data_IF_027115278788
#
_entry.id   IF_027115278788
#
_cell.length_a   1.000
_cell.length_b   1.000
_cell.length_c   1.000
_cell.angle_alpha   90.00
_cell.angle_beta   90.00
_cell.angle_gamma   90.00
#
_symmetry.space_group_name_H-M   'P 1'
#
loop_
_entity.id
_entity.type
_entity.pdbx_description
1 polymer ?
#
# COMPACT_ATOMS: atom_id res chain seq x y z
N UNK A 1 -11.48 12.69 13.10
CA UNK A 1 -10.05 14.18 12.55
C UNK A 1 -8.72 13.79 13.15
N UNK A 2 -8.57 13.24 11.77
CA UNK A 2 -8.52 12.17 10.83
C UNK A 2 -7.43 11.18 10.43
N UNK A 3 -7.63 9.98 10.62
CA UNK A 3 -6.52 9.06 10.35
C UNK A 3 -5.86 9.53 8.57
N UNK A 4 -6.50 10.55 8.02
CA UNK A 4 -5.96 10.96 6.54
C UNK A 4 -4.82 12.22 7.21
N UNK A 5 -4.56 12.69 8.24
CA UNK A 5 -3.61 13.57 7.94
C UNK A 5 -2.51 13.16 8.67
N UNK A 6 -2.20 11.95 9.34
CA UNK A 6 -1.12 10.68 9.57
C UNK A 6 -1.09 10.01 8.11
N UNK A 7 -1.86 9.50 7.57
CA UNK A 7 -1.57 8.91 5.92
C UNK A 7 -0.90 9.83 4.88
N UNK A 8 -1.05 11.33 5.20
CA UNK A 8 0.00 11.80 3.81
C UNK A 8 1.21 12.38 4.78
N UNK A 9 1.61 11.44 5.55
CA UNK A 9 3.21 11.51 6.21
C UNK A 9 4.22 10.43 5.95
N UNK A 10 5.02 10.94 4.58
CA UNK A 10 6.02 10.54 4.32
C UNK A 10 7.08 9.90 4.99
N UNK A 11 6.70 10.35 6.51
CA UNK A 11 7.50 9.74 7.74
C UNK A 11 6.82 8.77 8.10
N UNK A 12 5.98 7.95 7.80
CA UNK A 12 5.54 6.68 8.64
C UNK A 12 6.30 5.78 7.96
N UNK A 13 6.96 5.31 6.88
CA UNK A 13 7.75 4.29 6.53
C UNK A 13 8.89 4.68 7.20
N UNK A 14 9.53 5.33 7.25
CA UNK A 14 10.94 5.77 8.15
C UNK A 14 10.45 5.63 9.60
N UNK A 15 9.51 6.06 9.99
CA UNK A 15 9.41 5.68 11.64
C UNK A 15 8.99 4.04 11.60
N UNK A 16 8.58 3.27 10.84
CA UNK A 16 8.69 1.83 11.28
C UNK A 16 10.26 1.20 10.89
N UNK A 17 11.21 2.18 10.19
CA UNK A 17 12.10 1.63 9.65
C UNK A 17 12.29 0.92 8.47
N UNK A 18 11.45 1.00 7.32
CA UNK A 18 11.07 0.17 6.15
C UNK A 18 10.83 1.40 5.18
N UNK A 19 11.57 2.93 5.83
CA UNK A 19 12.14 3.52 4.14
C UNK A 19 12.90 3.32 3.58
N UNK A 20 13.78 2.13 3.39
CA UNK A 20 14.41 1.70 2.08
C UNK A 20 13.28 0.64 1.18
N UNK A 21 12.88 0.02 1.50
CA UNK A 21 11.65 -0.67 0.52
C UNK A 21 10.76 0.47 -0.27
N UNK A 22 11.00 1.83 0.55
CA UNK A 22 9.42 2.65 0.12
C UNK A 22 10.39 3.76 -0.61
N UNK A 23 11.52 3.77 -1.63
CA UNK A 23 11.96 4.37 -2.32
C UNK A 23 13.20 5.30 -1.77
N UNK A 24 13.42 4.82 -0.19
CA UNK A 24 14.61 5.46 0.73
C UNK A 24 14.11 6.97 1.09
N UNK A 25 15.63 7.67 1.48
CA UNK A 25 15.56 8.95 2.51
C UNK A 25 15.18 10.39 1.66
N UNK A 26 15.29 9.85 -0.13
CA UNK A 26 15.21 11.33 -0.83
C UNK A 26 13.77 10.92 -1.38
N UNK A 27 13.07 12.35 -1.78
CA UNK A 27 11.54 11.99 -2.13
C UNK A 27 11.70 12.64 -3.90
N UNK A 28 13.29 12.88 -3.97
CA UNK A 28 13.41 13.75 -5.32
C UNK A 28 12.97 13.13 -6.82
N UNK A 29 12.95 11.70 -6.28
CA UNK A 29 12.90 10.72 -7.63
C UNK A 29 11.35 10.54 -7.40
N UNK A 30 10.84 10.31 -6.74
CA UNK A 30 9.46 10.30 -6.80
C UNK A 30 8.75 11.96 -7.28
N UNK A 31 8.94 12.89 -7.08
CA UNK A 31 8.80 14.59 -7.35
C UNK A 31 9.27 14.36 -8.66
N UNK A 32 10.30 13.92 -9.26
CA UNK A 32 10.67 13.88 -10.95
C UNK A 32 9.63 13.08 -11.73
N UNK A 33 9.18 11.57 -11.15
CA UNK A 33 8.72 10.37 -11.70
C UNK A 33 6.94 11.01 -12.13
N UNK A 34 6.58 12.11 -10.79
CA UNK A 34 5.44 12.70 -10.81
C UNK A 34 4.81 13.92 -11.98
N UNK A 35 6.27 14.50 -12.46
CA UNK A 35 6.21 15.50 -13.45
C UNK A 35 6.23 15.12 -14.49
N UNK A 36 7.42 14.00 -14.62
CA UNK A 36 7.37 13.77 -15.83
C UNK A 36 6.08 12.55 -16.20
N UNK A 37 5.36 12.01 -15.70
CA UNK A 37 3.97 11.44 -15.91
C UNK A 37 3.07 12.04 -16.65
N UNK A 38 3.20 13.55 -16.26
CA UNK A 38 2.33 14.52 -16.94
C UNK A 38 2.85 15.20 -18.13
N UNK A 39 4.19 15.04 -18.49
CA UNK A 39 4.76 15.78 -19.64
C UNK A 39 5.13 17.22 -18.78
N UNK A 40 5.85 17.46 -17.54
CA UNK A 40 6.33 18.60 -17.00
C UNK A 40 5.78 19.70 -17.28
N UNK A 41 4.88 19.95 -16.57
CA UNK A 41 3.73 21.09 -16.17
C UNK A 41 4.64 21.95 -15.24
N UNK A 42 4.06 23.52 -15.56
CA UNK A 42 4.72 24.47 -14.44
C UNK A 42 3.77 24.02 -13.39
N UNK A 43 2.22 23.76 -13.41
CA UNK A 43 1.17 23.39 -12.33
C UNK A 43 0.94 22.00 -12.39
N UNK A 44 1.13 21.06 -10.99
CA UNK A 44 0.34 20.09 -11.25
C UNK A 44 -1.15 20.14 -9.97
N UNK A 45 -1.98 19.82 -10.93
CA UNK A 45 -3.36 19.55 -10.29
C UNK A 45 -4.01 18.51 -9.28
N UNK A 46 -4.57 18.27 -8.50
CA UNK A 46 -5.03 17.20 -7.68
C UNK A 46 -5.66 15.90 -8.07
N UNK A 47 -5.91 16.42 -9.51
CA UNK A 47 -6.62 14.50 -10.25
C UNK A 47 -5.25 14.71 -10.89
N UNK A 48 -4.70 14.91 -11.34
CA UNK A 48 -3.04 14.32 -11.82
C UNK A 48 -2.28 14.11 -11.34
N UNK A 49 -2.25 14.22 -9.76
CA UNK A 49 -1.61 13.55 -8.37
C UNK A 49 -2.35 12.40 -8.22
N UNK A 50 -3.67 12.18 -8.62
CA UNK A 50 -4.27 11.13 -8.15
C UNK A 50 -4.43 10.09 -8.99
N UNK A 51 -4.12 10.59 -10.17
CA UNK A 51 -4.08 9.52 -11.46
C UNK A 51 -2.61 9.06 -11.31
N UNK A 52 -1.51 9.45 -11.10
CA UNK A 52 -0.25 9.29 -10.54
C UNK A 52 -0.10 8.52 -9.57
N UNK A 53 -0.58 8.47 -8.39
CA UNK A 53 -1.10 7.79 -7.18
C UNK A 53 -1.45 6.67 -7.40
N UNK A 54 -2.58 6.51 -8.49
CA UNK A 54 -3.12 5.07 -9.16
C UNK A 54 -2.64 3.81 -9.70
N UNK A 55 -1.54 4.29 -10.14
CA UNK A 55 0.09 3.90 -10.52
C UNK A 55 0.79 3.13 -9.40
N UNK A 56 0.38 3.20 -8.40
CA UNK A 56 1.15 2.78 -6.78
C UNK A 56 2.98 3.10 -6.87
N UNK A 57 2.58 4.04 -7.11
CA UNK A 57 4.49 4.45 -7.28
C UNK A 57 5.20 4.17 -5.69
N UNK A 58 6.82 3.43 -5.73
CA UNK A 58 6.90 3.01 -4.50
C UNK A 58 7.01 3.50 -3.73
N UNK A 59 7.11 5.30 -3.26
CA UNK A 59 7.01 5.81 -2.10
C UNK A 59 5.66 6.05 -1.78
N UNK A 60 5.16 6.02 -2.38
CA UNK A 60 3.39 5.97 -1.79
C UNK A 60 2.60 4.36 -1.81
N UNK A 61 3.14 3.66 -2.44
CA UNK A 61 2.61 2.23 -2.23
C UNK A 61 2.00 1.83 -0.82
N UNK A 62 2.76 2.11 0.35
CA UNK A 62 2.58 1.42 1.23
C UNK A 62 0.79 1.81 1.69
N UNK A 63 0.30 2.97 1.17
CA UNK A 63 -0.73 3.28 1.30
C UNK A 63 -1.80 2.65 0.74
N UNK A 64 -1.63 2.44 -0.21
CA UNK A 64 -3.20 1.41 -1.06
C UNK A 64 -2.94 0.09 -0.06
N UNK A 65 -1.71 -0.61 -0.18
CA UNK A 65 -1.31 -1.48 1.30
C UNK A 65 -2.10 -1.60 2.00
N UNK A 66 -1.91 -0.54 2.73
CA UNK A 66 -2.27 -0.10 4.29
C UNK A 66 -4.10 -0.03 4.22
N UNK A 67 -4.46 0.55 3.07
CA UNK A 67 -6.06 0.80 2.59
C UNK A 67 -6.67 -1.11 2.78
N UNK A 68 -6.14 -1.69 1.69
CA UNK A 68 -5.93 -3.19 1.89
C UNK A 68 -6.20 -3.90 2.81
N UNK A 69 -4.88 -3.56 3.63
CA UNK A 69 -4.77 -4.39 4.51
C UNK A 69 -6.29 -4.12 5.68
N UNK A 70 -6.47 -2.77 5.61
CA UNK A 70 -7.59 -2.51 6.77
C UNK A 70 -8.97 -2.95 6.64
N UNK A 71 -9.39 -2.96 5.16
CA UNK A 71 -10.28 -3.51 4.67
C UNK A 71 -10.83 -5.08 4.43
N UNK A 72 -9.40 -6.02 4.39
CA UNK A 72 -8.99 -7.37 4.81
C UNK A 72 -9.62 -7.65 5.78
N UNK A 73 -9.41 -6.73 7.24
CA UNK A 73 -9.68 -7.03 8.70
C UNK A 73 -11.00 -7.62 8.55
N UNK A 74 -11.94 -7.15 8.23
CA UNK A 74 -13.03 -7.34 7.57
C UNK A 74 -13.82 -8.28 6.99
N UNK A 75 -12.98 -8.91 6.17
CA UNK A 75 -13.41 -10.02 5.00
C UNK A 75 -13.23 -11.93 6.26
N UNK A 76 -14.60 -12.04 5.80
CA UNK A 76 -15.23 -13.51 5.92
C UNK A 76 -14.77 -14.24 4.88
N UNK A 77 -14.08 -15.30 5.04
CA UNK A 77 -14.21 -16.43 4.04
C UNK A 77 -14.66 -17.91 4.80
N UNK A 78 -15.75 -18.34 3.76
CA UNK A 78 -16.69 -19.69 4.11
C UNK A 78 -15.55 -20.60 3.47
N UNK A 79 -14.31 -20.73 4.64
CA UNK A 79 -13.50 -21.80 4.18
C UNK A 79 -12.93 -21.54 5.78
N UNK A 80 -12.08 -23.29 6.04
CA UNK A 80 -11.59 -23.61 6.95
C UNK A 80 -10.26 -23.87 7.15
N UNK A 81 -9.43 -23.27 8.12
CA UNK A 81 -8.00 -23.30 8.10
C UNK A 81 -7.13 -24.49 8.10
N UNK A 82 -6.92 -25.04 7.52
CA UNK A 82 -6.49 -26.60 6.84
C UNK A 82 -5.28 -26.88 8.53
N UNK A 83 -5.02 -26.21 8.57
CA UNK A 83 -3.73 -25.89 10.27
C UNK A 83 -4.21 -26.15 11.59
N UNK A 84 -4.96 -24.91 11.45
CA UNK A 84 -5.42 -24.31 13.06
C UNK A 84 -7.05 -24.92 13.18
N UNK A 85 -7.94 -25.52 12.25
CA UNK A 85 -9.14 -25.41 12.01
C UNK A 85 -10.15 -24.88 12.72
N UNK A 86 -9.91 -23.07 12.45
CA UNK A 86 -10.39 -22.29 12.74
C UNK A 86 -11.25 -21.92 11.48
N UNK A 87 -12.29 -21.34 11.78
CA UNK A 87 -13.63 -21.17 10.70
C UNK A 87 -14.63 -20.39 11.73
N UNK A 88 -15.34 -19.26 10.78
CA UNK A 88 -14.84 -18.98 9.51
C UNK A 88 -13.39 -18.55 9.67
N UNK A 89 -12.83 -18.14 8.25
CA UNK A 89 -11.52 -17.34 8.10
C UNK A 89 -11.63 -16.00 8.30
N UNK A 90 -11.79 -15.52 9.03
CA UNK A 90 -10.97 -13.83 9.45
C UNK A 90 -10.47 -13.17 8.43
N UNK A 91 -10.03 -12.00 8.26
CA UNK A 91 -9.17 -11.38 7.83
C UNK A 91 -8.32 -11.70 6.65
N UNK A 92 -7.22 -11.73 6.45
CA UNK A 92 -6.02 -12.39 4.88
C UNK A 92 -6.11 -14.06 5.32
N UNK A 93 -6.77 -14.35 3.65
CA UNK A 93 -6.51 -15.96 3.56
C UNK A 93 -5.13 -15.91 2.80
N UNK A 94 -4.30 -16.02 3.33
CA UNK A 94 -2.41 -16.76 2.50
C UNK A 94 -2.66 -18.32 2.98
N UNK A 95 -2.91 -18.69 1.21
CA UNK A 95 -2.61 -20.04 0.76
C UNK A 95 -0.75 -20.09 0.99
N UNK A 96 0.14 -20.57 1.63
CA UNK A 96 1.30 -21.02 1.04
C UNK A 96 1.18 -21.82 -0.04
N UNK A 97 2.13 -21.09 -0.77
CA UNK A 97 2.54 -21.85 -2.36
C UNK A 97 3.33 -23.11 -2.30
N UNK A 98 4.29 -23.18 -1.26
CA UNK A 98 5.44 -24.06 -0.94
C UNK A 98 4.54 -25.38 -0.83
N UNK A 99 3.79 -26.02 -0.54
CA UNK A 99 2.91 -26.60 0.08
C UNK A 99 1.40 -27.22 -0.57
N UNK A 100 1.73 -26.62 -1.74
CA UNK A 100 0.75 -27.08 -3.22
C UNK A 100 0.69 -28.65 -3.80
N UNK A 101 1.50 -29.56 -3.34
CA UNK A 101 1.06 -31.02 -3.76
C UNK A 101 1.65 -31.48 -2.31
N UNK A 102 0.23 -31.92 -2.15
CA UNK A 102 0.45 -33.45 -1.35
C UNK A 102 -0.99 -33.91 -1.47
#
# INVERSE_FOLDING_TARGET
>A
MSILDDAINYDIPKQLGEIAAFGGSSVEPSVKSCFDYIHNPDVLTANDFLEWVKLEPQSLVWLPVMHRLAASEAAKHEARCSICKLYPILGFRYRSLKHFNC
#
